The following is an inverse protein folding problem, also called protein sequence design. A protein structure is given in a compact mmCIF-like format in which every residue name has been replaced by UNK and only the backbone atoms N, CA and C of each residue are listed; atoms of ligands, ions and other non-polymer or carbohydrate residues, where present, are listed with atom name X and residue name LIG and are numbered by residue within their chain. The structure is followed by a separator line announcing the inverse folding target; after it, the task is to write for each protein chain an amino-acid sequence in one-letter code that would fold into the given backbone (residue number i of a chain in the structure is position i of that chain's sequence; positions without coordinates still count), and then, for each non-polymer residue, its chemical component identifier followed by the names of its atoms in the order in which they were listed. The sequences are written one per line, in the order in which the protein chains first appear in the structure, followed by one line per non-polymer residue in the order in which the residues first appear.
data_IF_057726331348
#
_entry.id   IF_057726331348
#
_cell.length_a   1.000
_cell.length_b   1.000
_cell.length_c   1.000
_cell.angle_alpha   90.00
_cell.angle_beta   90.00
_cell.angle_gamma   90.00
#
_symmetry.space_group_name_H-M   'P 1'
#
loop_
_entity.id
_entity.type
_entity.pdbx_description
1 polymer ?
#
# COMPACT_ATOMS: atom_id res chain seq x y z
N UNK A 1 -1.28 -31.62 -16.09
CA UNK A 1 -2.87 -30.78 -16.23
C UNK A 1 -3.40 -30.72 -15.37
N UNK A 2 -3.88 -29.61 -14.75
CA UNK A 2 -4.83 -29.63 -13.64
C UNK A 2 -5.56 -28.47 -13.55
N UNK A 3 -7.25 -28.34 -13.66
CA UNK A 3 -8.02 -28.10 -14.20
C UNK A 3 -8.01 -27.09 -13.62
N UNK A 4 -8.58 -25.92 -14.06
CA UNK A 4 -9.06 -24.81 -13.92
C UNK A 4 -10.92 -24.94 -13.35
N UNK A 5 -10.58 -24.75 -11.68
CA UNK A 5 -12.15 -24.66 -11.33
C UNK A 5 -12.75 -23.02 -11.91
N UNK A 6 -13.90 -23.60 -12.93
CA UNK A 6 -14.09 -22.33 -13.11
C UNK A 6 -15.24 -22.29 -11.61
N UNK A 7 -15.36 -22.07 -10.96
CA UNK A 7 -16.31 -21.22 -9.76
C UNK A 7 -17.08 -20.01 -10.39
N UNK A 8 -18.11 -20.04 -11.33
CA UNK A 8 -18.84 -18.68 -11.71
C UNK A 8 -19.05 -17.82 -10.10
N UNK A 9 -19.27 -16.64 -9.89
CA UNK A 9 -19.42 -15.79 -8.82
C UNK A 9 -20.63 -15.10 -9.46
N UNK A 10 -21.80 -14.87 -8.52
CA UNK A 10 -22.84 -13.88 -8.69
C UNK A 10 -22.56 -12.54 -8.22
N UNK A 11 -23.28 -11.68 -9.02
CA UNK A 11 -22.86 -10.11 -8.50
C UNK A 11 -23.46 -10.18 -8.48
N UNK A 12 -23.59 -9.51 -6.76
CA UNK A 12 -24.63 -8.96 -5.68
C UNK A 12 -25.14 -7.74 -6.09
N UNK A 13 -26.34 -7.60 -5.63
CA UNK A 13 -27.36 -6.19 -6.11
C UNK A 13 -26.47 -5.01 -5.40
N UNK A 14 -25.62 -4.99 -4.53
CA UNK A 14 -24.86 -3.96 -4.51
C UNK A 14 -23.34 -3.89 -5.31
N UNK A 15 -23.54 -4.69 -6.01
CA UNK A 15 -22.11 -4.45 -7.00
C UNK A 15 -20.67 -5.16 -6.48
N UNK A 16 -21.22 -6.56 -5.44
CA UNK A 16 -19.80 -7.00 -4.84
C UNK A 16 -19.59 -8.17 -5.50
N UNK A 17 -18.58 -8.93 -5.75
CA UNK A 17 -18.38 -10.11 -6.12
C UNK A 17 -17.09 -10.68 -4.88
N UNK A 18 -17.97 -11.93 -4.45
CA UNK A 18 -17.11 -12.80 -3.62
C UNK A 18 -16.00 -13.80 -4.40
N UNK A 19 -14.47 -13.39 -3.71
CA UNK A 19 -13.63 -14.15 -4.20
C UNK A 19 -13.21 -15.41 -3.64
N UNK A 20 -13.78 -16.90 -4.38
CA UNK A 20 -13.52 -18.28 -3.88
C UNK A 20 -12.30 -17.98 -2.85
N UNK A 21 -12.11 -19.25 -2.08
CA UNK A 21 -11.42 -19.54 -1.13
C UNK A 21 -9.89 -19.98 -1.83
N UNK A 22 -10.45 -20.74 -3.37
CA UNK A 22 -8.87 -21.41 -3.91
C UNK A 22 -8.48 -20.20 -4.36
N UNK A 23 -9.01 -18.99 -4.59
CA UNK A 23 -8.22 -17.71 -5.24
C UNK A 23 -7.27 -17.33 -4.40
N UNK A 24 -8.20 -17.00 -2.80
CA UNK A 24 -7.73 -16.04 -1.81
C UNK A 24 -6.70 -17.10 -1.05
N UNK A 25 -6.65 -18.54 -1.02
CA UNK A 25 -5.57 -19.12 -0.18
C UNK A 25 -4.24 -19.14 -0.62
N UNK A 26 -4.28 -19.28 -2.62
CA UNK A 26 -3.65 -19.03 -3.32
C UNK A 26 -2.78 -17.96 -3.69
N UNK A 27 -3.78 -16.90 -3.38
CA UNK A 27 -2.82 -15.38 -3.03
C UNK A 27 -2.69 -14.86 -2.11
N UNK A 28 -2.57 -15.36 -0.95
CA UNK A 28 -2.90 -15.52 0.42
C UNK A 28 -3.41 -14.02 1.00
N UNK A 29 -5.13 -13.90 0.06
CA UNK A 29 -5.81 -12.75 0.33
C UNK A 29 -6.73 -12.63 1.68
N UNK A 30 -5.64 -11.54 2.83
CA UNK A 30 -6.59 -11.83 3.94
C UNK A 30 -7.87 -10.90 4.18
N UNK A 31 -8.19 -10.67 5.01
CA UNK A 31 -9.29 -9.49 5.02
C UNK A 31 -9.01 -8.71 5.01
N UNK A 32 -9.20 -7.46 4.82
CA UNK A 32 -8.78 -6.04 4.65
C UNK A 32 -7.63 -5.66 3.74
N UNK A 33 -7.26 -6.62 2.71
CA UNK A 33 -6.53 -6.90 1.86
C UNK A 33 -6.77 -5.78 0.41
N UNK A 34 -6.54 -4.63 0.05
CA UNK A 34 -6.86 -4.26 -0.56
C UNK A 34 -6.15 -4.40 -2.52
N UNK A 35 -6.90 -4.47 -3.45
CA UNK A 35 -7.03 -5.23 -4.60
C UNK A 35 -7.28 -3.94 -5.91
N UNK A 36 -6.53 -3.76 -6.32
CA UNK A 36 -6.82 -3.11 -7.61
C UNK A 36 -7.39 -4.05 -8.95
N UNK A 37 -8.37 -3.70 -9.63
CA UNK A 37 -9.46 -4.00 -10.53
C UNK A 37 -8.55 -3.23 -11.94
N UNK A 38 -7.98 -3.91 -12.83
CA UNK A 38 -7.48 -3.45 -14.33
C UNK A 38 -8.17 -4.20 -15.66
N UNK A 39 -8.69 -3.46 -16.22
CA UNK A 39 -9.35 -4.17 -17.48
C UNK A 39 -8.05 -4.44 -18.52
N UNK A 40 -8.04 -5.78 -19.01
CA UNK A 40 -6.76 -5.97 -19.92
C UNK A 40 -7.61 -6.38 -20.76
N UNK A 41 -8.43 -5.35 -21.97
CA UNK A 41 -8.92 -6.35 -23.43
C UNK A 41 -10.56 -6.22 -22.46
N UNK A 42 -11.27 -7.46 -22.82
CA UNK A 42 -12.48 -8.61 -21.99
C UNK A 42 -12.12 -8.60 -21.01
N UNK A 43 -10.76 -8.98 -20.77
CA UNK A 43 -10.70 -9.56 -18.84
C UNK A 43 -10.32 -8.95 -18.38
N UNK A 44 -10.91 -9.04 -16.97
CA UNK A 44 -10.85 -8.37 -15.63
C UNK A 44 -9.96 -8.94 -14.93
N UNK A 45 -8.90 -8.23 -14.48
CA UNK A 45 -7.43 -8.50 -14.18
C UNK A 45 -7.68 -8.04 -12.57
N UNK A 46 -7.28 -8.66 -11.72
CA UNK A 46 -7.17 -8.70 -10.03
C UNK A 46 -6.06 -8.95 -9.52
N UNK A 47 -5.33 -7.61 -8.79
CA UNK A 47 -4.10 -7.54 -7.93
C UNK A 47 -3.58 -6.96 -6.82
N UNK A 48 -3.12 -7.59 -5.95
CA UNK A 48 -2.94 -7.03 -4.68
C UNK A 48 -1.94 -5.83 -4.71
N UNK A 49 -2.37 -4.45 -3.91
CA UNK A 49 -1.75 -3.54 -3.97
C UNK A 49 -1.31 -3.04 -2.44
N UNK A 50 0.07 -2.74 -2.82
CA UNK A 50 0.99 -2.55 -1.35
C UNK A 50 0.31 -0.75 -1.45
N UNK A 51 0.69 -0.30 -0.35
CA UNK A 51 0.75 1.29 -0.05
C UNK A 51 2.27 2.08 -0.75
N UNK A 52 2.87 1.28 -1.01
CA UNK A 52 4.03 1.68 -2.32
C UNK A 52 3.61 1.66 -3.74
N UNK A 53 2.39 0.86 -3.88
CA UNK A 53 1.52 0.96 -5.03
C UNK A 53 0.68 1.82 -5.52
N UNK A 54 -0.08 2.08 -4.01
CA UNK A 54 -0.88 3.72 -4.00
C UNK A 54 -0.01 4.68 -4.09
N UNK A 55 1.02 5.06 -3.30
CA UNK A 55 2.19 6.05 -3.44
C UNK A 55 2.60 6.06 -4.92
N UNK A 56 2.67 5.18 -5.61
CA UNK A 56 2.80 5.32 -6.87
C UNK A 56 2.16 5.80 -7.93
N UNK A 57 0.75 5.67 -8.08
CA UNK A 57 -0.12 6.10 -8.43
C UNK A 57 -0.44 7.43 -8.64
N UNK A 58 -0.28 7.80 -6.97
CA UNK A 58 0.03 9.04 -7.12
C UNK A 58 0.99 9.92 -7.45
N UNK A 59 2.68 9.46 -7.49
CA UNK A 59 3.33 10.06 -7.99
C UNK A 59 3.57 10.49 -9.69
N UNK A 60 2.87 9.36 -10.05
CA UNK A 60 2.96 8.81 -11.66
C UNK A 60 1.57 9.52 -12.21
N UNK A 61 0.37 10.62 -11.37
CA UNK A 61 -0.59 11.24 -11.37
C UNK A 61 0.22 12.74 -11.63
N UNK A 62 0.90 12.84 -10.32
CA UNK A 62 1.54 14.71 -10.32
C UNK A 62 2.48 15.18 -12.14
N UNK A 63 3.24 13.38 -12.17
CA UNK A 63 4.17 13.44 -12.91
C UNK A 63 3.39 14.10 -14.05
N UNK A 64 2.16 13.14 -14.59
CA UNK A 64 1.71 13.83 -15.57
C UNK A 64 1.16 14.62 -15.97
N UNK A 65 0.47 15.32 -14.58
CA UNK A 65 -0.22 16.70 -14.48
C UNK A 65 1.15 17.42 -14.40
N UNK A 66 2.29 17.35 -14.38
CA UNK A 66 3.38 18.45 -15.00
C UNK A 66 3.82 18.34 -16.31
N UNK A 67 3.01 17.15 -17.31
CA UNK A 67 3.65 17.10 -18.17
C UNK A 67 4.32 16.01 -18.85
N UNK A 68 5.24 15.66 -17.88
CA UNK A 68 6.24 14.34 -18.13
C UNK A 68 5.25 13.14 -19.16
N UNK A 69 5.86 12.17 -19.72
CA UNK A 69 5.83 11.38 -21.09
C UNK A 69 6.78 10.60 -21.03
N UNK A 70 5.86 9.33 -21.47
CA UNK A 70 7.16 8.00 -22.36
C UNK A 70 8.31 8.14 -21.08
N UNK A 71 9.88 7.95 -22.09
CA UNK A 71 10.89 8.16 -21.12
C UNK A 71 11.26 8.77 -20.02
N UNK A 72 10.71 10.20 -20.34
CA UNK A 72 10.98 11.23 -18.74
C UNK A 72 10.01 10.88 -17.58
N UNK A 73 8.70 10.57 -17.96
CA UNK A 73 8.44 9.66 -16.71
C UNK A 73 8.17 8.74 -15.92
N UNK A 74 9.29 8.07 -16.43
CA UNK A 74 9.89 6.81 -15.93
C UNK A 74 10.81 7.22 -15.33
N UNK A 75 12.26 7.88 -16.10
CA UNK A 75 13.37 8.49 -15.32
C UNK A 75 12.70 9.16 -14.05
N UNK A 76 11.75 10.20 -14.15
CA UNK A 76 11.54 10.67 -12.89
C UNK A 76 10.88 10.36 -11.68
N UNK A 77 9.63 9.33 -12.04
CA UNK A 77 9.40 8.28 -11.21
C UNK A 77 10.68 7.28 -10.51
N UNK A 78 11.66 6.72 -11.03
CA UNK A 78 12.56 6.11 -10.22
C UNK A 78 13.20 7.34 -8.98
N UNK A 79 13.73 8.63 -9.87
CA UNK A 79 14.35 9.53 -9.48
C UNK A 79 13.43 9.90 -8.11
N UNK A 80 11.98 10.21 -7.60
CA UNK A 80 11.47 10.38 -7.03
C UNK A 80 11.26 9.60 -5.49
N UNK A 81 11.29 8.15 -6.22
CA UNK A 81 10.99 6.95 -5.43
C UNK A 81 12.36 6.96 -4.73
N UNK A 82 13.45 7.25 -4.91
CA UNK A 82 14.69 6.70 -4.64
C UNK A 82 15.28 7.84 -3.51
N UNK A 83 14.53 9.08 -3.80
CA UNK A 83 14.64 10.03 -2.67
C UNK A 83 13.59 9.87 -1.69
N UNK A 84 12.85 9.58 -2.13
CA UNK A 84 11.45 9.28 -1.03
C UNK A 84 11.66 7.92 -0.07
N UNK A 85 12.75 7.02 -0.21
CA UNK A 85 12.77 5.76 0.06
C UNK A 85 13.96 5.94 0.87
N UNK A 86 15.21 7.03 0.60
CA UNK A 86 16.20 7.64 1.48
C UNK A 86 15.75 8.57 2.27
N UNK A 87 14.52 9.20 2.57
CA UNK A 87 14.08 10.09 3.32
C UNK A 87 13.41 9.05 4.19
N UNK A 88 12.59 8.37 3.71
CA UNK A 88 12.16 7.62 4.97
C UNK A 88 12.65 6.75 5.90
N UNK A 89 13.78 5.90 4.96
CA UNK A 89 15.07 5.21 5.85
C UNK A 89 15.73 6.15 6.69
N UNK A 90 16.53 7.09 6.16
CA UNK A 90 16.80 8.06 6.84
C UNK A 90 15.95 8.84 8.69
N UNK A 91 14.37 9.05 8.44
CA UNK A 91 13.33 9.00 9.47
C UNK A 91 13.17 7.71 10.39
N UNK A 92 13.25 6.81 9.41
CA UNK A 92 13.06 5.30 10.18
C UNK A 92 14.00 5.17 11.38
N UNK A 93 15.29 5.66 11.18
CA UNK A 93 16.77 5.28 11.53
C UNK A 93 16.54 6.50 12.40
N UNK A 94 16.26 7.98 12.77
CA UNK A 94 16.55 9.03 13.82
C UNK A 94 15.03 8.68 14.46
N UNK A 95 14.31 7.85 14.47
CA UNK A 95 12.80 7.53 15.26
C UNK A 95 13.49 5.97 16.02
N UNK A 96 14.41 4.97 15.45
CA UNK A 96 15.64 4.53 15.68
C UNK A 96 16.20 4.69 17.24
N UNK A 97 16.81 5.66 16.96
CA UNK A 97 17.91 6.34 17.92
C UNK A 97 17.27 7.11 18.66
N UNK A 98 16.38 7.99 18.48
CA UNK A 98 15.67 8.56 19.78
C UNK A 98 14.80 7.33 20.56
N UNK A 99 16.53 7.70 21.97
CA UNK A 99 15.65 6.98 22.95
C UNK A 99 14.32 7.26 23.13
N UNK A 100 13.34 6.13 23.48
CA UNK A 100 11.95 6.61 23.33
C UNK A 100 11.49 6.09 24.92
N UNK A 101 11.70 7.21 25.78
CA UNK A 101 11.50 6.87 27.19
C UNK A 101 10.05 6.21 26.93
N UNK A 102 9.67 5.13 27.85
CA UNK A 102 9.17 3.96 28.43
C UNK A 102 8.07 4.58 29.25
N UNK A 103 7.10 4.32 28.59
CA UNK A 103 5.31 4.76 29.21
C UNK A 103 5.60 5.05 30.97
N UNK A 104 6.31 4.44 31.34
CA UNK A 104 6.53 4.34 33.04
C UNK A 104 7.31 5.53 33.22
N UNK A 105 8.33 5.90 32.46
CA UNK A 105 8.80 7.59 32.94
C UNK A 105 8.28 8.60 32.22
N UNK A 106 7.56 8.59 31.14
CA UNK A 106 6.57 9.12 31.08
C UNK A 106 5.02 9.99 32.27
N UNK A 107 4.67 8.86 32.09
CA UNK A 107 4.10 8.89 33.33
C UNK A 107 4.53 9.37 34.74
N UNK A 108 5.87 9.03 35.00
CA UNK A 108 5.97 9.61 36.65
C UNK A 108 7.14 10.82 36.55
N UNK A 109 7.08 11.64 34.86
CA UNK A 109 7.17 13.01 35.01
C UNK A 109 5.92 13.63 34.84
N UNK A 110 4.89 13.06 34.33
CA UNK A 110 3.20 14.29 34.75
C UNK A 110 2.93 14.14 36.40
N UNK A 111 3.48 13.47 37.11
CA UNK A 111 2.86 12.95 38.88
C UNK A 111 3.81 13.86 39.35
N UNK A 112 4.55 14.47 38.76
CA UNK A 112 5.95 15.30 39.61
C UNK A 112 5.52 16.82 39.37
N UNK A 113 4.54 16.85 37.95
CA UNK A 113 4.25 18.40 37.70
C UNK A 113 3.34 18.67 38.65
N UNK A 114 2.17 18.06 38.94
CA UNK A 114 1.70 18.00 40.01
C UNK A 114 1.12 18.72 41.41
N UNK A 115 2.75 18.65 41.75
CA UNK A 115 3.29 18.58 42.76
C UNK A 115 4.49 20.02 43.79
N UNK A 116 3.81 21.07 42.80
CA UNK A 116 4.46 22.52 42.86
C UNK A 116 3.61 23.03 43.20
#
# INVERSE_FOLDING_TARGET
MEGSLMEYTTLTSKGQVTVPKEVRDKFNWKKGTKLKFYLDGEELKVKEITISDEMEDLLLKDLMDLGYRGKALKAKLIERKDILNKTFNKFIEERLQEETVSLEDAIGSIENEERI
#
